data_IF_475489710286
#
_entry.id   IF_475489710286
#
_cell.length_a   1.000
_cell.length_b   1.000
_cell.length_c   1.000
_cell.angle_alpha   90.00
_cell.angle_beta   90.00
_cell.angle_gamma   90.00
#
_symmetry.space_group_name_H-M   'P 1'
#
loop_
_entity.id
_entity.type
_entity.pdbx_description
1 polymer ?
#
# COMPACT_ATOMS: atom_id res chain seq x y z
N UNK A 1 1.45 22.52 -15.77
CA UNK A 1 2.58 21.99 -15.49
C UNK A 1 2.40 20.61 -14.63
N UNK A 2 2.67 19.86 -14.50
CA UNK A 2 2.48 18.38 -13.54
C UNK A 2 3.60 19.25 -12.56
N UNK A 3 2.15 19.03 -11.44
CA UNK A 3 3.75 19.18 -9.84
C UNK A 3 4.24 18.01 -9.73
N UNK A 4 5.45 18.29 -9.49
CA UNK A 4 6.04 16.89 -8.87
C UNK A 4 6.26 16.54 -7.68
N UNK A 5 5.01 15.74 -7.48
CA UNK A 5 4.79 14.99 -5.89
C UNK A 5 5.71 13.77 -5.93
N UNK A 6 6.38 14.14 -4.59
CA UNK A 6 7.42 13.12 -4.35
C UNK A 6 6.76 12.26 -2.10
N UNK A 7 6.55 11.61 -2.47
CA UNK A 7 6.25 10.54 -0.86
C UNK A 7 7.89 10.30 -0.47
N UNK A 8 8.45 10.57 0.68
CA UNK A 8 9.36 9.94 0.85
C UNK A 8 9.22 8.16 1.88
N UNK A 9 9.66 7.49 0.36
CA UNK A 9 9.66 5.54 1.03
C UNK A 9 10.76 6.21 2.33
N UNK A 10 10.78 5.25 3.50
CA UNK A 10 12.00 4.91 4.06
C UNK A 10 13.27 3.79 3.27
N UNK A 11 14.66 3.81 3.40
CA UNK A 11 15.16 3.52 2.63
C UNK A 11 14.96 1.76 2.60
N UNK A 12 14.69 0.90 4.24
CA UNK A 12 14.39 -0.17 4.83
C UNK A 12 13.40 -0.50 3.72
N UNK A 13 12.26 -0.01 3.05
CA UNK A 13 11.06 -0.38 2.27
C UNK A 13 11.68 -0.36 1.02
N UNK A 14 12.42 0.68 0.27
CA UNK A 14 12.87 0.90 -1.11
C UNK A 14 13.58 -0.67 -1.35
N UNK A 15 14.50 -1.12 -0.28
CA UNK A 15 15.38 -2.64 -0.08
C UNK A 15 14.13 -3.49 -0.45
N UNK A 16 13.22 -3.87 0.52
CA UNK A 16 12.23 -4.75 0.75
C UNK A 16 11.67 -4.14 -1.15
N UNK A 17 10.98 -3.61 -1.74
CA UNK A 17 10.74 -3.09 -3.14
C UNK A 17 11.47 -3.67 -4.27
N UNK A 18 13.10 -3.38 -4.03
CA UNK A 18 14.44 -4.63 -4.77
C UNK A 18 14.18 -5.90 -4.56
N UNK A 19 14.04 -6.39 -3.40
CA UNK A 19 14.21 -7.41 -3.22
C UNK A 19 12.96 -8.04 -3.70
N UNK A 20 11.70 -7.55 -3.61
CA UNK A 20 9.97 -7.98 -4.18
C UNK A 20 10.19 -8.57 -5.64
N UNK A 21 10.99 -7.40 -6.40
CA UNK A 21 10.84 -7.61 -7.65
C UNK A 21 11.95 -8.58 -7.93
N UNK A 22 13.23 -8.82 -7.45
CA UNK A 22 14.21 -9.74 -7.62
C UNK A 22 12.92 -11.25 -7.49
N UNK A 23 12.51 -11.35 -6.33
CA UNK A 23 12.01 -12.74 -6.42
C UNK A 23 11.08 -13.15 -7.05
N UNK A 24 10.05 -12.31 -7.50
CA UNK A 24 8.81 -12.75 -8.66
C UNK A 24 9.16 -12.65 -10.23
N UNK A 25 10.23 -11.45 -10.70
CA UNK A 25 10.48 -11.29 -11.75
C UNK A 25 11.61 -12.13 -12.28
N UNK A 26 13.19 -12.14 -11.30
CA UNK A 26 14.03 -13.32 -11.88
C UNK A 26 13.96 -14.81 -11.42
N UNK A 27 13.71 -14.90 -9.83
CA UNK A 27 13.19 -16.07 -9.27
C UNK A 27 11.86 -16.85 -9.24
N UNK A 28 11.21 -16.14 -9.83
CA UNK A 28 10.01 -17.20 -10.49
C UNK A 28 9.04 -17.19 -8.89
N UNK A 29 9.35 -16.69 -7.76
CA UNK A 29 8.77 -16.52 -6.15
C UNK A 29 7.61 -16.06 -6.68
N UNK A 30 6.33 -16.28 -6.39
CA UNK A 30 5.07 -15.54 -6.23
C UNK A 30 4.42 -15.49 -4.67
N UNK A 31 4.46 -14.48 -3.85
CA UNK A 31 3.52 -14.51 -2.28
C UNK A 31 2.52 -15.32 -2.26
N UNK A 32 2.09 -16.47 -1.43
CA UNK A 32 1.06 -16.92 -1.09
C UNK A 32 -0.33 -16.06 -0.89
N UNK A 33 -1.39 -16.34 -2.04
CA UNK A 33 -2.33 -15.75 -1.58
C UNK A 33 -3.50 -16.68 -1.04
N UNK A 34 -4.76 -16.06 -0.05
CA UNK A 34 -4.49 -15.11 0.61
C UNK A 34 -3.44 -14.35 1.08
N UNK A 35 -2.93 -13.16 1.69
CA UNK A 35 -1.91 -12.78 2.54
C UNK A 35 -2.20 -12.88 3.75
N UNK A 36 -1.95 -13.13 4.73
CA UNK A 36 -1.95 -12.80 6.17
C UNK A 36 -0.81 -11.67 6.15
N UNK A 37 -0.61 -11.05 7.43
CA UNK A 37 -2.07 -10.16 7.39
C UNK A 37 -2.76 -9.40 5.70
N UNK A 38 -3.45 -8.95 5.89
CA UNK A 38 -4.48 -8.30 4.61
C UNK A 38 -4.50 -6.99 4.20
N UNK A 39 -4.50 -6.13 3.27
CA UNK A 39 -4.42 -4.93 3.41
C UNK A 39 -5.27 -4.36 4.46
N UNK A 40 -6.83 -4.59 4.04
CA UNK A 40 -7.57 -4.47 5.04
C UNK A 40 -7.54 -5.03 6.32
N UNK A 41 -6.12 -5.58 6.80
CA UNK A 41 -6.27 -5.67 8.14
C UNK A 41 -5.38 -4.73 8.31
N UNK A 42 -4.19 -4.65 7.63
CA UNK A 42 -2.75 -3.47 7.90
C UNK A 42 -3.70 -1.90 8.23
N UNK A 43 -4.19 -1.96 7.42
CA UNK A 43 -5.26 -0.51 7.30
C UNK A 43 -6.11 -0.60 8.61
N UNK A 44 -7.04 -1.38 8.87
CA UNK A 44 -7.75 -1.51 9.82
C UNK A 44 -6.87 -1.65 11.54
N UNK A 45 -5.95 -2.11 11.57
CA UNK A 45 -4.50 -2.22 12.37
C UNK A 45 -4.36 -0.77 13.07
N UNK A 46 -4.11 0.10 11.69
CA UNK A 46 -3.69 1.48 11.75
C UNK A 46 -4.60 2.33 12.20
N UNK A 47 -5.91 2.07 12.24
CA UNK A 47 -6.65 2.97 12.00
C UNK A 47 -6.85 3.16 13.51
N UNK A 48 -6.56 1.80 13.73
CA UNK A 48 -7.23 1.62 15.90
C UNK A 48 -5.94 1.72 16.22
N UNK A 49 -4.86 1.59 15.83
CA UNK A 49 -3.31 2.45 16.66
C UNK A 49 -3.91 3.55 16.67
N UNK A 50 -3.82 4.77 16.00
CA UNK A 50 -3.94 6.10 15.23
C UNK A 50 -5.33 6.73 16.36
N UNK A 51 -6.41 5.98 16.61
CA UNK A 51 -7.42 6.53 17.47
C UNK A 51 -7.12 6.18 19.00
N UNK A 52 -6.28 5.15 19.60
CA UNK A 52 -5.99 5.30 20.86
C UNK A 52 -4.81 5.70 20.68
N UNK A 53 -4.08 6.50 20.20
CA UNK A 53 -2.93 7.63 20.39
C UNK A 53 -3.46 8.92 20.17
N UNK A 54 -4.24 8.98 19.23
CA UNK A 54 -4.42 10.69 18.81
C UNK A 54 -6.25 11.36 19.39
N UNK A 55 -7.04 10.43 20.16
CA UNK A 55 -7.91 10.32 21.15
C UNK A 55 -9.46 11.04 20.26
N UNK A 56 -9.21 11.93 19.44
CA UNK A 56 -10.58 12.45 18.65
C UNK A 56 -10.13 12.49 16.85
N UNK A 57 -9.38 12.10 16.52
CA UNK A 57 -8.94 12.98 15.30
C UNK A 57 -8.73 11.54 14.10
N UNK A 58 -10.06 11.00 14.51
CA UNK A 58 -10.05 9.53 13.26
C UNK A 58 -10.76 9.46 12.01
N UNK A 59 -11.50 10.88 11.93
CA UNK A 59 -12.24 10.99 10.88
C UNK A 59 -11.67 10.84 9.26
N UNK A 60 -11.00 12.28 9.65
CA UNK A 60 -9.57 12.55 8.13
C UNK A 60 -9.13 11.57 8.05
N UNK A 61 -8.39 10.53 9.06
CA UNK A 61 -7.44 9.34 8.88
C UNK A 61 -8.16 7.75 8.20
N UNK A 62 -9.46 8.04 8.55
CA UNK A 62 -10.49 7.11 8.32
C UNK A 62 -10.76 7.65 6.49
N UNK A 63 -10.84 8.97 6.52
CA UNK A 63 -11.24 8.86 4.75
C UNK A 63 -10.10 8.70 3.87
N UNK A 64 -8.71 9.10 4.74
CA UNK A 64 -7.34 8.57 3.78
C UNK A 64 -7.20 7.15 3.61
N UNK A 65 -7.82 6.72 4.78
CA UNK A 65 -7.45 4.97 4.41
C UNK A 65 -8.82 4.47 3.29
N UNK A 66 -9.70 4.76 3.50
CA UNK A 66 -10.84 4.32 2.46
C UNK A 66 -10.21 4.75 1.70
N UNK A 67 -9.85 5.85 0.79
CA UNK A 67 -9.10 6.42 -0.28
C UNK A 67 -8.22 5.24 -0.90
N UNK A 68 -6.98 4.91 0.41
CA UNK A 68 -6.45 4.35 -0.27
C UNK A 68 -6.39 2.81 -0.70
N UNK A 69 -7.74 1.79 0.11
CA UNK A 69 -7.93 0.85 0.04
C UNK A 69 -8.65 0.76 -1.36
N UNK A 70 -9.56 1.50 -1.77
CA UNK A 70 -10.50 1.88 -2.93
C UNK A 70 -9.40 2.03 -4.06
N UNK A 71 -8.56 2.88 -3.98
CA UNK A 71 -7.56 3.20 -4.87
C UNK A 71 -6.15 1.64 -5.30
N UNK A 72 -6.19 1.14 -4.25
CA UNK A 72 -5.37 -0.56 -4.14
C UNK A 72 -6.12 -0.98 -5.03
N UNK A 73 -7.55 -1.38 -4.48
CA UNK A 73 -8.66 -2.20 -5.35
C UNK A 73 -8.23 -2.20 -6.98
N UNK A 74 -9.08 -0.57 -7.55
CA UNK A 74 -8.36 -0.49 -8.31
C UNK A 74 -7.10 -0.71 -9.20
N UNK A 75 -5.82 0.07 -8.28
CA UNK A 75 -4.68 0.20 -9.23
C UNK A 75 -3.94 -1.34 -9.29
N UNK A 76 -4.43 -2.25 -8.28
CA UNK A 76 -4.18 -3.51 -8.57
C UNK A 76 -3.91 -3.90 -9.63
N UNK A 77 -4.66 -4.66 -10.37
CA UNK A 77 -4.90 -5.16 -11.76
C UNK A 77 -4.53 -4.14 -12.87
N UNK A 78 -4.20 -2.84 -12.74
CA UNK A 78 -3.80 -1.73 -13.49
C UNK A 78 -2.20 -2.04 -13.63
N UNK A 79 -1.93 -1.42 -12.47
CA UNK A 79 -0.24 -1.38 -12.53
C UNK A 79 0.54 -1.82 -11.27
N UNK A 80 0.02 -2.54 -10.37
CA UNK A 80 0.76 -2.56 -9.10
C UNK A 80 1.24 -4.20 -9.50
N UNK A 81 0.97 -5.12 -10.81
CA UNK A 81 1.33 -6.29 -10.80
C UNK A 81 2.17 -6.66 -11.86
N UNK A 82 3.35 -7.47 -11.37
CA UNK A 82 3.96 -7.53 -12.53
C UNK A 82 3.83 -8.86 -13.42
N UNK A 83 4.01 -9.02 -14.67
CA UNK A 83 3.44 -10.00 -15.94
C UNK A 83 3.52 -11.33 -14.77
N UNK A 84 4.13 -11.61 -14.50
CA UNK A 84 4.27 -13.23 -13.39
C UNK A 84 3.05 -13.42 -12.35
N UNK A 85 3.03 -12.27 -12.07
CA UNK A 85 1.05 -12.59 -11.16
C UNK A 85 -0.14 -12.61 -11.29
N UNK A 86 -0.10 -12.48 -12.87
CA UNK A 86 -1.50 -11.99 -13.86
C UNK A 86 -2.05 -12.93 -14.10
N UNK A 87 -1.27 -14.33 -13.71
CA UNK A 87 -2.60 -15.67 -13.76
C UNK A 87 -3.03 -16.09 -12.09
N UNK A 88 -1.91 -16.13 -10.92
CA UNK A 88 -2.51 -15.89 -9.73
C UNK A 88 -3.51 -15.26 -9.21
N UNK A 89 -3.62 -13.44 -10.00
CA UNK A 89 -4.80 -13.03 -9.54
C UNK A 89 -5.86 -12.82 -10.21
N UNK A 90 -5.96 -13.78 -11.59
CA UNK A 90 -7.25 -14.25 -12.22
C UNK A 90 -7.82 -15.83 -11.36
N UNK A 91 -6.26 -16.08 -10.58
CA UNK A 91 -7.03 -17.49 -9.66
C UNK A 91 -7.68 -17.06 -8.15
N UNK A 92 -7.24 -16.13 -8.06
CA UNK A 92 -7.53 -15.26 -6.43
C UNK A 92 -8.69 -14.34 -6.51
N UNK A 93 -9.16 -13.40 -7.70
CA UNK A 93 -9.73 -12.24 -7.14
C UNK A 93 -10.84 -12.80 -8.56
N UNK A 94 -11.91 -13.50 -7.39
CA UNK A 94 -13.73 -13.66 -8.28
C UNK A 94 -13.83 -12.24 -8.08
N UNK A 95 -15.24 -12.42 -8.89
CA UNK A 95 -16.78 -11.87 -9.01
C UNK A 95 -16.71 -11.31 -7.51
N UNK A 96 -16.86 -10.23 -7.31
CA UNK A 96 -17.15 -9.48 -5.81
C UNK A 96 -16.33 -9.73 -4.60
N UNK A 97 -14.96 -10.33 -5.08
CA UNK A 97 -13.89 -10.12 -4.00
C UNK A 97 -12.56 -9.03 -4.08
N UNK A 98 -12.71 -8.47 -2.76
CA UNK A 98 -11.97 -7.04 -2.98
C UNK A 98 -10.49 -7.21 -2.81
N UNK A 99 -9.47 -7.37 -3.83
CA UNK A 99 -8.25 -7.20 -4.09
C UNK A 99 -7.71 -6.84 -2.36
N UNK A 100 -7.68 -6.03 -1.51
CA UNK A 100 -7.31 -5.38 -0.68
C UNK A 100 -7.80 -6.46 0.71
N UNK A 101 -8.80 -7.55 0.38
CA UNK A 101 -8.89 -8.56 0.96
C UNK A 101 -7.97 -9.90 0.83
N UNK A 102 -7.07 -9.81 -0.02
CA UNK A 102 -6.61 -10.86 -0.57
C UNK A 102 -4.66 -10.61 -0.48
N UNK A 103 -4.64 -9.50 -0.91
CA UNK A 103 -3.50 -8.70 -0.75
C UNK A 103 -2.63 -8.01 0.09
N UNK A 104 -1.41 -7.87 0.25
CA UNK A 104 -0.57 -7.95 1.25
C UNK A 104 0.29 -6.80 1.61
N UNK A 105 1.33 -6.06 2.74
CA UNK A 105 2.04 -5.44 2.61
C UNK A 105 2.86 -5.10 1.34
N UNK A 106 3.60 -6.48 0.75
CA UNK A 106 4.22 -6.21 -0.88
C UNK A 106 3.76 -4.90 -1.30
N UNK A 107 2.13 -5.76 -2.08
CA UNK A 107 1.62 -4.92 -3.16
C UNK A 107 0.69 -3.62 -2.61
N UNK A 108 0.72 -3.49 -0.98
CA UNK A 108 0.31 -2.17 -0.87
C UNK A 108 1.60 -0.84 -0.91
N UNK A 109 2.81 -1.65 -0.48
CA UNK A 109 4.03 -0.78 -0.74
C UNK A 109 4.62 -0.26 -1.76
N UNK A 110 3.98 -1.00 -3.38
CA UNK A 110 4.03 -0.97 -4.47
C UNK A 110 3.14 0.42 -4.82
N UNK A 111 1.76 0.74 -4.55
CA UNK A 111 1.11 1.44 -4.51
C UNK A 111 2.27 2.78 -4.50
N UNK A 112 2.39 2.89 -3.15
CA UNK A 112 2.92 3.79 -2.41
C UNK A 112 4.25 4.68 -3.45
N UNK A 113 4.80 3.71 -4.38
CA UNK A 113 5.52 4.09 -5.49
C UNK A 113 5.07 4.50 -6.62
N UNK A 114 3.81 4.40 -6.60
CA UNK A 114 2.73 4.93 -7.99
C UNK A 114 2.11 5.97 -7.49
N UNK A 115 1.74 6.02 -5.87
CA UNK A 115 0.80 7.12 -5.55
C UNK A 115 0.93 8.81 -5.97
N UNK A 116 2.70 9.35 -5.95
CA UNK A 116 2.93 10.31 -6.34
C UNK A 116 2.82 10.60 -7.83
N UNK A 117 2.52 9.58 -8.65
CA UNK A 117 2.21 10.25 -10.55
C UNK A 117 0.75 10.23 -10.37
N UNK A 118 -0.07 9.69 -9.65
CA UNK A 118 -1.33 10.16 -9.28
C UNK A 118 -2.39 11.52 -9.05
N UNK A 119 -1.84 11.31 -7.76
CA UNK A 119 -1.35 12.73 -7.08
C UNK A 119 -1.32 14.07 -7.89
N UNK A 120 -0.66 13.67 -9.25
CA UNK A 120 0.36 14.64 -10.06
C UNK A 120 -0.75 15.28 -11.21
N UNK A 121 -2.44 14.34 -10.98
CA UNK A 121 -3.13 14.78 -11.92
C UNK A 121 -4.53 15.40 -10.62
N UNK A 122 -4.39 15.54 -9.86
CA UNK A 122 -5.58 15.99 -9.06
C UNK A 122 -4.86 16.96 -8.21
N UNK A 123 -6.44 18.53 -8.58
CA UNK A 123 -5.75 19.74 -8.25
C UNK A 123 -6.10 19.75 -6.61
N UNK A 124 -4.97 19.49 -6.00
CA UNK A 124 -4.81 19.70 -4.46
C UNK A 124 -4.36 20.96 -3.88
N UNK A 125 -4.80 21.60 -2.86
CA UNK A 125 -4.08 22.68 -2.45
C UNK A 125 -2.99 22.14 -1.81
N UNK A 126 -1.73 22.98 -1.74
CA UNK A 126 -0.48 22.57 -1.42
C UNK A 126 -0.61 22.26 0.12
N UNK A 127 -1.22 23.07 0.85
CA UNK A 127 -1.86 22.76 2.92
C UNK A 127 -1.90 21.38 2.89
N UNK A 128 -3.02 21.05 1.91
CA UNK A 128 -3.83 19.60 2.05
C UNK A 128 -2.64 18.89 1.65
N UNK A 129 -1.94 19.07 0.55
CA UNK A 129 -1.34 18.00 -0.09
C UNK A 129 0.34 17.62 0.59
N UNK A 130 0.54 18.66 1.64
CA UNK A 130 1.93 18.58 3.11
C UNK A 130 1.12 17.39 3.93
N UNK A 131 0.27 17.89 4.33
CA UNK A 131 -0.27 17.23 5.36
C UNK A 131 -0.98 15.47 4.85
N UNK A 132 -1.06 15.29 3.69
CA UNK A 132 -1.41 14.03 3.18
C UNK A 132 -0.45 13.18 2.77
N UNK A 133 0.64 14.37 2.35
CA UNK A 133 2.19 13.38 2.41
C UNK A 133 3.06 13.15 3.57
N UNK A 134 2.88 13.80 4.84
CA UNK A 134 2.78 13.66 6.14
C UNK A 134 2.20 12.38 6.84
N UNK A 135 0.80 12.28 6.27
CA UNK A 135 -0.27 11.43 7.19
C UNK A 135 0.31 9.77 6.25
N UNK A 136 0.56 10.06 5.03
CA UNK A 136 1.07 8.81 4.71
C UNK A 136 2.47 8.16 5.04
N UNK A 137 3.39 9.14 4.79
CA UNK A 137 4.69 8.74 5.71
C UNK A 137 4.59 8.07 7.06
N UNK A 138 3.72 8.65 7.84
CA UNK A 138 3.74 8.28 9.45
C UNK A 138 3.11 6.92 9.13
N UNK A 139 2.09 6.62 8.27
CA UNK A 139 1.79 5.28 7.90
C UNK A 139 2.94 4.85 7.84
N UNK A 140 3.28 4.46 6.80
CA UNK A 140 4.77 4.00 6.21
C UNK A 140 5.61 3.79 7.60
N UNK A 141 5.90 4.85 8.31
CA UNK A 141 6.64 4.23 9.58
C UNK A 141 6.25 3.56 10.45
N UNK A 142 5.02 4.04 10.82
CA UNK A 142 3.95 3.51 12.19
C UNK A 142 4.05 1.87 12.03
N UNK A 143 3.44 1.32 10.81
CA UNK A 143 3.07 -0.33 10.19
C UNK A 143 4.79 -0.92 9.94
N UNK A 144 5.32 -0.31 9.34
CA UNK A 144 6.27 -1.14 8.31
C UNK A 144 7.84 -1.02 9.25
N UNK A 145 7.80 -0.10 10.28
CA UNK A 145 8.61 0.16 10.81
C UNK A 145 9.16 -0.84 12.18
N UNK A 146 7.40 -0.59 13.26
CA UNK A 146 7.25 -1.29 14.10
C UNK A 146 7.38 -2.71 14.11
N UNK A 147 6.75 -3.53 13.17
CA UNK A 147 6.50 -4.45 13.04
C UNK A 147 7.10 -5.19 11.81
N UNK A 148 8.79 -6.10 11.94
CA UNK A 148 9.25 -6.41 11.28
C UNK A 148 8.51 -7.80 10.28
N UNK A 149 7.76 -8.52 10.92
CA UNK A 149 6.73 -9.20 10.91
C UNK A 149 5.59 -9.32 8.97
N UNK A 150 5.70 -7.88 8.68
CA UNK A 150 4.84 -7.83 7.49
C UNK A 150 5.60 -7.78 6.48
N UNK A 151 7.08 -8.36 6.28
CA UNK A 151 7.27 -9.06 5.02
C UNK A 151 8.41 -9.77 5.26
N UNK A 152 8.04 -11.15 6.42
CA UNK A 152 8.71 -12.19 6.62
C UNK A 152 8.14 -12.99 5.91
N UNK A 153 8.76 -14.34 5.07
CA UNK A 153 8.64 -15.44 4.47
C UNK A 153 7.35 -15.86 4.01
N UNK A 154 7.43 -15.74 2.89
CA UNK A 154 6.63 -17.18 1.93
C UNK A 154 6.46 -16.60 0.63
N UNK A 155 7.55 -15.76 0.39
CA UNK A 155 7.64 -16.40 -1.26
C UNK A 155 8.23 -17.97 -1.58
#
# INVERSE_FOLDING_TARGET
MKKLIKIQIPSTLKKQLVDDWEFITQQDKLVKLPRSPTVDNILTKYLAYRSKKDGMMTDSVGEILNGLRCYFDKALPVILLYKKERQQYHEAVTDNVSPSSIYGAEHLLRLFVKFPELLAYVNIEEETLVSLQQKLLDFLKGNFSMEGSYFYTKY
#
